data_IF_674071895226
#
_entry.id   IF_674071895226
#
_cell.length_a   1.000
_cell.length_b   1.000
_cell.length_c   1.000
_cell.angle_alpha   90.00
_cell.angle_beta   90.00
_cell.angle_gamma   90.00
#
_symmetry.space_group_name_H-M   'P 1'
#
loop_
_entity.id
_entity.type
_entity.pdbx_description
1 polymer ?
#
# COMPACT_ATOMS: atom_id res chain seq x y z
N UNK A 1 -19.25 -19.57 1.08
CA UNK A 1 -19.30 -18.12 0.34
C UNK A 1 -17.83 -17.31 1.11
N UNK A 2 -16.71 -16.51 1.35
CA UNK A 2 -15.57 -16.00 2.10
C UNK A 2 -15.82 -14.55 2.21
N UNK A 3 -16.00 -14.29 2.95
CA UNK A 3 -16.08 -12.44 3.51
C UNK A 3 -14.94 -11.87 3.62
N UNK A 4 -14.47 -10.81 2.88
CA UNK A 4 -13.29 -10.09 3.59
C UNK A 4 -13.84 -8.61 4.09
N UNK A 5 -12.68 -8.16 4.75
CA UNK A 5 -13.32 -6.87 5.53
C UNK A 5 -12.07 -5.64 4.84
N UNK A 6 -12.63 -4.64 4.38
CA UNK A 6 -11.47 -3.55 3.95
C UNK A 6 -11.37 -2.68 5.47
N UNK A 7 -10.01 -2.43 5.55
CA UNK A 7 -9.82 -1.94 6.74
C UNK A 7 -8.96 0.01 6.41
N UNK A 8 -9.76 1.22 6.58
CA UNK A 8 -8.52 2.31 6.57
C UNK A 8 -7.67 2.88 7.36
N UNK A 9 -7.96 2.52 8.24
CA UNK A 9 -7.02 2.62 9.71
C UNK A 9 -6.76 4.35 9.80
N UNK A 10 -8.03 5.09 10.06
CA UNK A 10 -8.11 6.75 10.20
C UNK A 10 -8.44 6.87 11.75
N UNK A 11 -7.65 8.37 11.44
CA UNK A 11 -8.34 9.33 12.95
C UNK A 11 -9.06 10.04 12.44
N UNK A 12 -10.50 9.24 12.13
CA UNK A 12 -12.20 10.31 12.52
C UNK A 12 -12.18 10.93 13.51
N UNK A 13 -12.44 12.45 13.57
CA UNK A 13 -13.01 12.99 14.50
C UNK A 13 -14.63 12.38 14.89
N UNK A 14 -14.27 12.72 16.44
CA UNK A 14 -15.57 11.89 17.09
C UNK A 14 -16.10 13.09 17.62
N UNK A 15 -17.55 13.57 17.61
CA UNK A 15 -17.74 14.45 18.30
C UNK A 15 -17.14 15.74 19.16
N UNK A 16 -16.00 16.25 17.87
CA UNK A 16 -14.83 17.03 17.59
C UNK A 16 -13.47 16.51 18.69
N UNK A 17 -13.71 14.95 18.58
CA UNK A 17 -12.12 14.51 19.39
C UNK A 17 -12.07 13.43 18.46
N UNK A 18 -10.05 13.78 17.83
CA UNK A 18 -9.39 13.25 16.84
C UNK A 18 -8.63 12.27 17.68
N UNK A 19 -8.99 11.05 18.03
CA UNK A 19 -7.91 9.75 18.19
C UNK A 19 -6.38 10.04 17.63
N UNK A 20 -5.60 9.74 18.85
CA UNK A 20 -4.15 9.46 18.01
C UNK A 20 -4.01 8.65 18.00
N UNK A 21 -2.55 8.06 16.97
CA UNK A 21 -2.20 6.72 16.34
C UNK A 21 -2.23 5.40 17.24
N UNK A 22 -1.81 6.13 18.61
CA UNK A 22 -2.28 4.61 19.58
C UNK A 22 -3.58 4.32 19.93
N UNK A 23 -4.23 5.41 19.94
CA UNK A 23 -5.64 3.96 19.82
C UNK A 23 -6.21 4.28 18.68
N UNK A 24 -5.67 4.70 17.68
CA UNK A 24 -6.37 4.66 16.21
C UNK A 24 -5.84 3.03 15.72
N UNK A 25 -4.45 2.37 16.22
CA UNK A 25 -4.19 1.34 16.19
C UNK A 25 -4.72 0.20 17.08
N UNK A 26 -5.20 0.39 18.32
CA UNK A 26 -5.75 -0.43 19.39
C UNK A 26 -6.99 -0.31 18.78
N UNK A 27 -7.84 0.86 17.84
CA UNK A 27 -9.20 0.30 17.76
C UNK A 27 -9.09 -0.57 16.46
N UNK A 28 -8.07 -0.35 15.43
CA UNK A 28 -7.89 -1.74 14.48
C UNK A 28 -7.29 -2.84 15.08
N UNK A 29 -6.66 -3.36 15.97
CA UNK A 29 -6.46 -4.43 16.63
C UNK A 29 -7.53 -4.78 17.11
N UNK A 30 -7.85 -4.74 17.67
CA UNK A 30 -9.81 -4.53 18.46
C UNK A 30 -10.43 -5.44 17.05
N UNK A 31 -10.53 -4.81 16.19
CA UNK A 31 -11.24 -4.62 14.90
C UNK A 31 -10.90 -5.74 14.34
N UNK A 32 -9.62 -6.27 13.69
CA UNK A 32 -9.31 -7.28 13.25
C UNK A 32 -9.37 -8.30 14.04
N UNK A 33 -9.36 -8.55 15.29
CA UNK A 33 -9.51 -9.67 16.14
C UNK A 33 -11.21 -10.08 16.36
N UNK A 34 -11.59 -9.10 16.41
CA UNK A 34 -13.08 -9.39 15.83
C UNK A 34 -13.66 -9.72 14.79
N UNK A 35 -13.08 -9.52 13.36
CA UNK A 35 -12.95 -10.08 12.17
C UNK A 35 -12.36 -11.31 11.86
N UNK A 36 -11.22 -11.79 12.52
CA UNK A 36 -10.93 -13.39 12.68
C UNK A 36 -12.08 -13.88 13.85
N UNK A 37 -12.37 -13.73 14.56
CA UNK A 37 -13.27 -14.37 15.39
C UNK A 37 -14.42 -14.82 14.65
N UNK A 38 -15.05 -13.75 14.11
CA UNK A 38 -16.43 -14.06 13.11
C UNK A 38 -15.98 -14.66 11.92
N UNK A 39 -14.81 -15.16 11.57
CA UNK A 39 -14.84 -16.03 10.45
C UNK A 39 -14.73 -15.01 8.88
N UNK A 40 -13.82 -14.07 9.05
CA UNK A 40 -13.66 -13.26 7.71
C UNK A 40 -12.26 -13.91 7.14
N UNK A 41 -12.04 -14.35 5.83
CA UNK A 41 -10.96 -14.83 4.93
C UNK A 41 -9.64 -13.56 5.17
N UNK A 42 -9.96 -12.39 4.84
CA UNK A 42 -8.79 -11.30 4.61
C UNK A 42 -9.10 -10.02 5.54
N UNK A 43 -8.08 -9.90 5.75
CA UNK A 43 -8.14 -7.72 6.23
C UNK A 43 -7.55 -7.14 5.09
N UNK A 44 -8.50 -6.54 4.42
CA UNK A 44 -7.40 -6.10 3.53
C UNK A 44 -7.32 -4.29 3.95
N UNK A 45 -6.14 -3.75 3.89
CA UNK A 45 -5.47 -2.92 5.01
C UNK A 45 -5.27 -1.92 3.68
N UNK A 46 -5.88 -0.72 4.29
CA UNK A 46 -5.07 0.78 3.15
C UNK A 46 -3.96 1.25 3.16
N UNK A 47 -2.94 1.50 2.28
CA UNK A 47 -1.67 2.43 2.67
C UNK A 47 -1.85 3.60 2.52
N UNK A 48 -1.57 4.33 3.43
CA UNK A 48 -1.50 5.68 4.09
C UNK A 48 0.02 5.98 4.61
N UNK A 49 0.17 7.37 4.49
CA UNK A 49 1.77 7.89 4.91
C UNK A 49 1.12 9.08 5.54
N UNK A 50 2.25 10.01 5.81
CA UNK A 50 2.50 11.25 6.71
C UNK A 50 1.71 12.02 5.83
N UNK A 51 1.64 12.38 4.57
CA UNK A 51 1.32 12.86 3.35
C UNK A 51 -0.65 13.19 3.95
N UNK A 52 -1.08 12.97 5.44
CA UNK A 52 -2.02 12.76 5.61
C UNK A 52 -2.52 14.46 6.24
N UNK A 53 -1.23 15.28 6.55
CA UNK A 53 -1.29 16.75 6.15
C UNK A 53 -2.24 17.51 4.80
N UNK A 54 -1.42 16.81 3.72
CA UNK A 54 -2.05 17.24 2.56
C UNK A 54 -4.03 16.59 1.99
N UNK A 55 -3.75 15.02 2.63
CA UNK A 55 -5.23 14.64 2.61
C UNK A 55 -6.32 15.56 3.23
N UNK A 56 -5.97 15.86 4.76
CA UNK A 56 -6.59 16.99 5.15
C UNK A 56 -6.99 18.27 4.89
N UNK A 57 -6.02 18.74 4.29
CA UNK A 57 -6.44 19.86 3.30
C UNK A 57 -7.27 19.46 2.36
N UNK A 58 -7.74 18.57 1.77
CA UNK A 58 -8.10 18.16 1.07
C UNK A 58 -9.69 18.07 1.26
N UNK A 59 -10.22 19.00 0.39
CA UNK A 59 -11.75 19.55 0.21
C UNK A 59 -12.62 18.15 0.36
N UNK A 60 -12.42 17.20 -0.44
CA UNK A 60 -12.78 16.11 -1.04
C UNK A 60 -12.85 14.74 0.11
N UNK A 61 -12.96 14.05 0.78
CA UNK A 61 -12.74 12.81 1.20
C UNK A 61 -11.84 11.87 0.53
N UNK A 62 -10.77 11.59 0.35
CA UNK A 62 -10.56 10.35 -0.05
C UNK A 62 -11.22 8.99 -0.37
N UNK A 63 -12.16 8.48 0.61
CA UNK A 63 -13.25 7.59 0.46
C UNK A 63 -14.66 8.28 0.49
N UNK A 64 -15.58 8.36 -0.86
CA UNK A 64 -17.02 8.82 -1.01
C UNK A 64 -17.33 8.69 0.83
N UNK A 65 -18.16 9.26 1.38
CA UNK A 65 -19.05 9.39 2.32
C UNK A 65 -18.13 8.94 3.80
N UNK A 66 -16.95 9.50 3.62
CA UNK A 66 -15.96 9.34 4.63
C UNK A 66 -15.33 10.32 5.03
N UNK A 67 -15.55 11.17 6.30
CA UNK A 67 -15.17 12.51 6.33
C UNK A 67 -13.93 12.22 7.73
N UNK A 68 -12.78 10.98 7.57
CA UNK A 68 -12.12 10.41 8.23
C UNK A 68 -10.76 10.51 7.68
N UNK A 69 -9.85 11.15 8.62
CA UNK A 69 -8.52 11.44 8.47
C UNK A 69 -8.09 9.90 7.90
N UNK A 70 -7.04 9.68 6.98
CA UNK A 70 -6.36 8.09 6.73
C UNK A 70 -5.24 8.23 7.56
N UNK A 71 -5.40 7.21 8.63
CA UNK A 71 -4.20 7.11 9.47
C UNK A 71 -2.86 6.89 8.83
N UNK A 72 -1.74 6.56 9.78
CA UNK A 72 -0.60 6.05 9.07
C UNK A 72 -0.37 4.61 9.40
N UNK A 73 -0.05 4.54 7.85
CA UNK A 73 0.32 2.88 7.63
C UNK A 73 0.72 2.73 6.20
N UNK A 74 2.26 2.82 6.92
CA UNK A 74 3.30 2.93 5.44
C UNK A 74 4.08 1.64 5.11
N UNK A 75 3.88 0.52 5.86
CA UNK A 75 4.67 -0.51 5.92
C UNK A 75 3.59 -1.75 6.29
N UNK A 76 2.29 -2.32 5.06
CA UNK A 76 1.61 -3.48 5.31
C UNK A 76 2.67 -4.60 5.88
N UNK A 77 3.83 -4.90 5.70
CA UNK A 77 4.47 -5.69 6.42
C UNK A 77 4.34 -6.11 7.38
N UNK A 78 4.98 -4.65 8.50
CA UNK A 78 5.46 -4.54 9.43
C UNK A 78 3.75 -4.97 10.27
N UNK A 79 3.16 -4.47 9.35
CA UNK A 79 1.92 -4.46 10.08
C UNK A 79 0.57 -5.97 10.36
N UNK A 80 0.94 -6.56 9.17
CA UNK A 80 0.53 -8.13 8.77
C UNK A 80 1.43 -9.16 10.15
N UNK A 81 2.76 -8.70 10.35
CA UNK A 81 3.29 -9.39 11.54
C UNK A 81 2.83 -9.13 12.51
N UNK A 82 1.77 -8.33 13.55
CA UNK A 82 1.19 -8.13 13.92
C UNK A 82 0.06 -8.10 14.13
N UNK A 83 -0.65 -8.49 12.98
CA UNK A 83 -2.42 -8.85 12.93
C UNK A 83 -1.96 -10.92 13.21
N UNK A 84 -0.79 -10.80 12.02
CA UNK A 84 -0.67 -12.41 12.53
C UNK A 84 -0.69 -12.76 14.14
N UNK A 85 0.53 -12.38 15.09
CA UNK A 85 0.77 -12.26 15.99
C UNK A 85 -0.37 -12.20 16.98
N UNK A 86 -1.76 -11.26 16.73
CA UNK A 86 -3.14 -11.25 17.56
C UNK A 86 -4.41 -12.21 16.73
N UNK A 87 -3.83 -12.35 16.04
CA UNK A 87 -5.38 -13.51 15.35
C UNK A 87 -4.77 -14.85 14.66
N UNK A 88 -5.61 -15.74 14.40
CA UNK A 88 -5.79 -17.17 14.20
C UNK A 88 -5.58 -17.52 13.04
N UNK A 89 -6.81 -16.93 12.03
CA UNK A 89 -7.10 -17.59 11.03
C UNK A 89 -7.17 -16.25 9.63
N UNK A 90 -7.35 -15.47 9.85
CA UNK A 90 -7.75 -13.99 8.94
C UNK A 90 -6.16 -13.72 8.31
N UNK A 91 -6.17 -13.70 7.42
CA UNK A 91 -5.30 -12.94 6.57
C UNK A 91 -5.00 -12.16 6.17
N UNK A 92 -4.27 -11.41 5.47
CA UNK A 92 -3.99 -10.01 5.08
C UNK A 92 -3.84 -9.28 3.36
N UNK A 93 -4.11 -8.43 3.43
CA UNK A 93 -4.00 -7.45 1.92
C UNK A 93 -3.61 -6.20 2.02
N UNK A 94 -2.95 -6.09 1.40
CA UNK A 94 -2.24 -4.77 1.33
C UNK A 94 -3.45 -3.75 0.38
N UNK A 95 -4.35 -3.04 -0.07
CA UNK A 95 -5.10 -2.20 -0.51
C UNK A 95 -5.08 -0.79 -0.59
N UNK A 96 -4.42 -0.34 -1.00
CA UNK A 96 -2.82 -1.29 -2.22
C UNK A 96 -1.58 -0.18 -1.93
N UNK A 97 -0.25 -0.91 -2.13
CA UNK A 97 0.81 -0.65 -1.96
C UNK A 97 1.34 0.50 -3.28
N UNK A 98 1.90 1.51 -3.23
CA UNK A 98 2.51 2.00 -4.11
C UNK A 98 3.74 1.80 -4.34
N UNK A 99 3.95 1.28 -5.53
CA UNK A 99 5.27 0.33 -6.10
C UNK A 99 6.22 1.75 -6.74
N UNK A 100 5.66 2.19 -7.55
CA UNK A 100 6.13 3.73 -7.95
C UNK A 100 7.27 4.55 -7.08
N UNK A 101 6.60 4.67 -6.01
CA UNK A 101 7.76 5.53 -4.87
C UNK A 101 8.28 4.80 -3.66
N UNK A 102 8.71 5.46 -2.54
CA UNK A 102 9.61 4.53 -1.39
C UNK A 102 10.24 3.80 -1.90
N UNK A 103 11.21 4.12 -2.77
CA UNK A 103 12.26 3.09 -3.05
C UNK A 103 11.47 2.29 -4.65
N UNK A 104 10.43 2.36 -4.74
CA UNK A 104 10.10 1.73 -6.48
C UNK A 104 9.67 0.35 -6.18
N UNK A 105 9.65 -0.48 -7.30
CA UNK A 105 9.68 -1.88 -7.26
C UNK A 105 10.44 -2.84 -6.83
N UNK A 106 12.18 -2.16 -6.69
CA UNK A 106 12.75 -3.09 -6.34
C UNK A 106 12.61 -3.48 -4.54
N UNK A 107 12.49 -1.78 -3.81
CA UNK A 107 12.37 -2.07 -2.18
C UNK A 107 11.03 -2.49 -2.30
N UNK A 108 10.03 -2.54 -2.81
CA UNK A 108 8.92 -3.41 -2.68
C UNK A 108 8.61 -4.77 -2.32
N UNK A 109 9.45 -5.49 -3.46
CA UNK A 109 9.79 -6.75 -3.87
C UNK A 109 10.32 -7.23 -2.62
N UNK A 110 11.67 -6.51 -2.45
CA UNK A 110 12.89 -6.74 -0.94
C UNK A 110 11.85 -6.66 0.20
N UNK A 111 11.01 -5.63 0.12
CA UNK A 111 10.01 -6.23 1.94
C UNK A 111 8.95 -7.53 1.88
N UNK A 112 8.66 -7.52 0.71
CA UNK A 112 7.12 -8.89 0.46
C UNK A 112 8.56 -9.79 0.63
N UNK A 113 9.55 -10.04 0.24
CA UNK A 113 10.34 -10.99 0.24
C UNK A 113 10.78 -11.53 1.66
N UNK A 114 11.47 -10.41 2.15
CA UNK A 114 11.81 -10.38 4.05
C UNK A 114 11.09 -10.76 4.44
N UNK A 115 9.41 -10.15 4.35
CA UNK A 115 8.76 -10.10 4.92
C UNK A 115 8.23 -12.24 5.04
N UNK A 116 8.41 -12.70 3.62
CA UNK A 116 8.01 -14.20 3.46
C UNK A 116 9.17 -15.00 4.03
N UNK A 117 10.41 -14.93 4.01
CA UNK A 117 11.19 -15.41 4.83
C UNK A 117 11.52 -15.45 6.33
N UNK A 118 11.13 -14.47 6.95
CA UNK A 118 10.60 -14.06 8.40
C UNK A 118 9.22 -14.84 8.73
N UNK A 119 8.55 -14.90 8.01
CA UNK A 119 6.93 -15.29 7.91
C UNK A 119 7.14 -16.70 8.18
N UNK A 120 7.85 -17.85 7.22
CA UNK A 120 8.30 -19.27 6.94
C UNK A 120 9.25 -19.73 7.73
N UNK A 121 9.86 -18.90 8.88
CA UNK A 121 10.73 -19.37 10.06
C UNK A 121 9.48 -20.37 10.91
N UNK A 122 8.16 -19.54 10.95
CA UNK A 122 7.47 -20.63 11.69
C UNK A 122 6.76 -21.46 10.79
N UNK A 123 7.33 -23.20 10.76
CA UNK A 123 6.26 -24.11 9.89
C UNK A 123 4.63 -24.37 10.07
N UNK A 124 4.24 -23.85 11.13
CA UNK A 124 2.67 -23.70 11.71
C UNK A 124 1.79 -22.40 11.36
N UNK A 125 2.24 -21.41 11.00
CA UNK A 125 2.28 -20.81 10.15
C UNK A 125 1.69 -20.42 8.53
N UNK A 126 0.30 -20.75 8.63
CA UNK A 126 -0.17 -20.97 6.87
C UNK A 126 -0.50 -19.69 6.19
N UNK A 127 -0.55 -18.80 6.80
CA UNK A 127 -1.61 -17.32 6.24
C UNK A 127 -0.98 -16.83 5.32
N UNK A 128 -1.23 -16.48 4.59
CA UNK A 128 -0.99 -15.82 3.21
C UNK A 128 -0.77 -14.15 3.23
N UNK A 129 -0.25 -13.58 2.67
CA UNK A 129 -0.16 -12.30 2.44
C UNK A 129 -0.59 -11.60 0.95
N UNK A 130 -1.68 -10.65 0.96
CA UNK A 130 -2.56 -10.67 -0.66
C UNK A 130 -1.76 -9.23 -0.85
N UNK A 131 -0.87 -8.96 -2.13
CA UNK A 131 -0.54 -8.20 -2.23
C UNK A 131 -1.58 -7.33 -3.72
N UNK A 132 -2.28 -6.29 -3.12
CA UNK A 132 -2.86 -4.81 -4.09
C UNK A 132 -1.34 -3.79 -4.48
N UNK A 133 -1.69 -3.99 -5.58
CA UNK A 133 -0.01 -2.30 -5.87
C UNK A 133 -1.00 -1.31 -7.01
N UNK A 134 -0.58 -0.35 -7.24
CA UNK A 134 -0.84 0.45 -7.83
C UNK A 134 0.60 1.53 -7.75
N UNK A 135 0.03 2.78 -8.91
CA UNK A 135 0.88 3.94 -9.30
C UNK A 135 0.94 4.78 -8.35
N UNK A 136 0.04 4.64 -6.98
CA UNK A 136 0.04 5.71 -5.99
C UNK A 136 -1.04 6.84 -6.37
N UNK A 137 -2.10 7.47 -5.93
CA UNK A 137 -2.78 8.62 -6.05
C UNK A 137 -2.16 9.50 -5.86
N UNK A 138 -1.51 9.77 -5.23
CA UNK A 138 -1.35 10.88 -4.97
C UNK A 138 0.46 11.58 -5.47
N UNK A 139 -0.12 12.48 -6.36
CA UNK A 139 1.34 13.06 -6.94
C UNK A 139 2.42 13.56 -6.25
N UNK A 140 2.24 14.35 -4.75
CA UNK A 140 3.39 14.90 -4.55
C UNK A 140 4.00 12.99 -3.76
N UNK A 141 3.77 12.18 -4.00
CA UNK A 141 4.21 11.44 -2.92
C UNK A 141 5.42 11.03 -4.28
N UNK A 142 5.02 11.00 -5.67
CA UNK A 142 6.00 10.38 -6.39
C UNK A 142 7.10 11.59 -7.34
N UNK A 143 6.40 12.86 -6.88
CA UNK A 143 7.38 14.14 -7.23
C UNK A 143 8.91 13.98 -6.32
N UNK A 144 8.55 13.65 -5.07
CA UNK A 144 9.45 13.68 -3.93
C UNK A 144 10.61 12.57 -4.18
N UNK A 145 9.98 11.69 -5.00
CA UNK A 145 11.35 10.46 -5.59
C UNK A 145 11.68 10.63 -7.23
N UNK A 146 11.60 12.30 -7.80
CA UNK A 146 11.55 12.76 -9.29
C UNK A 146 10.55 12.32 -10.19
N UNK A 147 9.74 11.50 -10.00
CA UNK A 147 8.39 10.94 -10.58
C UNK A 147 7.58 12.09 -10.93
N UNK A 148 7.88 13.14 -11.94
CA UNK A 148 6.95 14.21 -12.34
C UNK A 148 6.77 14.26 -13.70
N UNK A 149 6.07 15.21 -14.34
CA UNK A 149 6.24 15.94 -15.61
C UNK A 149 7.56 16.70 -15.66
N UNK A 150 8.09 16.89 -16.88
CA UNK A 150 9.22 17.95 -17.17
C UNK A 150 8.87 18.76 -17.62
N UNK A 151 7.73 18.97 -18.50
CA UNK A 151 7.36 20.57 -19.22
C UNK A 151 5.98 20.33 -19.97
N UNK A 152 5.05 20.76 -20.15
CA UNK A 152 3.46 20.96 -20.67
C UNK A 152 3.22 19.87 -21.46
N UNK A 153 4.11 19.17 -22.05
CA UNK A 153 3.52 18.32 -23.20
C UNK A 153 3.56 16.84 -21.99
N UNK A 154 4.73 16.51 -21.60
CA UNK A 154 4.42 15.42 -20.13
C UNK A 154 2.87 15.93 -19.35
N UNK A 155 2.99 16.96 -18.89
CA UNK A 155 1.65 16.95 -18.21
C UNK A 155 0.50 16.55 -18.57
N UNK A 156 0.66 17.39 -20.04
CA UNK A 156 -0.94 17.21 -20.78
C UNK A 156 -0.77 15.30 -20.90
N UNK A 157 0.08 14.43 -21.38
CA UNK A 157 0.54 13.15 -21.32
C UNK A 157 0.39 12.42 -20.17
N UNK A 158 0.43 13.23 -19.36
CA UNK A 158 1.12 12.37 -17.57
C UNK A 158 0.35 10.95 -17.42
N UNK A 159 -1.45 10.72 -17.58
CA UNK A 159 -1.82 9.62 -17.24
C UNK A 159 -1.51 8.61 -18.15
N UNK A 160 -0.88 8.55 -19.58
CA UNK A 160 -0.29 7.95 -20.05
C UNK A 160 1.12 7.01 -19.35
N UNK A 161 1.48 8.40 -19.29
CA UNK A 161 2.93 8.62 -19.34
C UNK A 161 3.70 8.14 -17.63
N UNK A 162 2.04 7.96 -16.71
CA UNK A 162 2.43 7.20 -15.67
C UNK A 162 1.64 5.88 -15.87
N UNK A 163 1.08 5.57 -16.28
CA UNK A 163 0.62 3.75 -16.70
C UNK A 163 1.45 3.44 -17.49
N UNK A 164 2.91 3.91 -18.45
CA UNK A 164 3.88 2.93 -18.63
C UNK A 164 5.05 3.09 -17.55
N UNK A 165 4.91 4.13 -16.59
CA UNK A 165 6.06 3.55 -15.52
C UNK A 165 6.09 2.85 -14.32
N UNK A 166 4.25 2.43 -14.25
CA UNK A 166 3.85 1.41 -13.41
C UNK A 166 3.74 0.43 -14.35
N UNK A 167 3.70 -0.25 -15.37
CA UNK A 167 3.32 -1.18 -16.11
C UNK A 167 4.79 -1.83 -15.81
N UNK A 168 5.78 -0.97 -16.32
CA UNK A 168 7.30 -1.19 -15.82
C UNK A 168 7.89 -1.37 -14.91
N UNK A 169 7.17 -1.25 -13.52
CA UNK A 169 7.29 -0.99 -12.20
C UNK A 169 6.72 -2.44 -11.97
N UNK A 170 5.76 -2.92 -12.19
CA UNK A 170 4.64 -4.17 -12.17
C UNK A 170 5.87 -5.20 -12.59
N UNK A 171 6.62 -5.05 -14.02
CA UNK A 171 7.09 -5.76 -14.53
C UNK A 171 8.51 -5.90 -13.44
N UNK A 172 8.90 -5.04 -13.37
CA UNK A 172 9.96 -5.47 -12.15
C UNK A 172 9.75 -6.10 -10.83
N UNK A 173 9.17 -5.39 -9.84
CA UNK A 173 8.20 -5.98 -8.94
C UNK A 173 8.14 -8.03 -9.12
N UNK A 174 7.32 -7.79 -10.07
CA UNK A 174 6.81 -9.43 -10.21
C UNK A 174 8.19 -10.14 -10.20
N UNK A 175 9.22 -9.97 -11.37
CA UNK A 175 10.26 -10.77 -12.07
C UNK A 175 10.79 -10.75 -10.52
N UNK A 176 11.45 -9.65 -9.78
CA UNK A 176 12.14 -9.81 -8.34
C UNK A 176 11.64 -10.99 -7.61
N UNK A 177 10.11 -10.68 -7.19
CA UNK A 177 9.50 -11.89 -6.08
C UNK A 177 9.28 -13.11 -7.01
N UNK A 178 9.41 -13.42 -8.34
CA UNK A 178 9.78 -14.99 -8.80
C UNK A 178 11.11 -15.29 -8.69
N UNK A 179 11.93 -14.44 -8.40
CA UNK A 179 13.45 -15.01 -8.38
C UNK A 179 14.54 -14.86 -9.15
N UNK A 180 14.37 -14.13 -10.36
CA UNK A 180 14.32 -13.47 -11.81
C UNK A 180 15.46 -12.57 -11.30
N UNK A 181 16.55 -12.44 -11.42
CA UNK A 181 17.91 -11.49 -12.05
C UNK A 181 17.67 -10.28 -13.02
N UNK A 182 17.72 -9.14 -12.54
CA UNK A 182 17.60 -8.30 -13.58
C UNK A 182 18.25 -7.53 -13.96
N UNK A 183 19.34 -7.27 -14.70
CA UNK A 183 20.08 -6.12 -15.41
C UNK A 183 19.60 -4.85 -15.60
N UNK A 184 20.25 -3.80 -15.84
CA UNK A 184 19.84 -2.37 -16.05
C UNK A 184 19.43 -2.46 -17.06
N UNK A 185 20.40 -2.87 -17.99
CA UNK A 185 20.04 -2.88 -19.75
C UNK A 185 18.71 -3.56 -20.32
N UNK A 186 18.25 -4.27 -19.13
CA UNK A 186 17.02 -4.96 -19.74
C UNK A 186 15.54 -4.06 -19.03
N UNK A 187 16.09 -2.85 -18.42
CA UNK A 187 15.18 -1.55 -17.93
C UNK A 187 14.46 -0.94 -18.98
N UNK A 188 13.56 -0.67 -19.75
CA UNK A 188 13.82 0.83 -20.78
C UNK A 188 13.80 2.04 -20.54
N UNK A 189 14.14 2.55 -21.05
CA UNK A 189 13.59 3.91 -21.03
C UNK A 189 12.59 4.33 -21.21
N UNK A 190 11.65 5.03 -19.93
CA UNK A 190 10.47 5.34 -19.83
C UNK A 190 10.62 7.05 -20.76
N UNK A 191 9.90 7.50 -21.56
CA UNK A 191 10.24 8.66 -22.54
C UNK A 191 8.72 8.98 -23.31
N UNK A 192 7.84 10.06 -23.36
CA UNK A 192 7.54 10.26 -24.43
C UNK A 192 8.07 10.30 -25.96
N UNK A 193 7.20 10.01 -26.72
CA UNK A 193 8.20 9.67 -28.14
C UNK A 193 7.48 11.19 -28.52
N UNK A 194 8.48 12.15 -28.88
CA UNK A 194 7.98 13.30 -29.47
C UNK A 194 8.07 13.91 -30.96
N UNK A 195 7.91 12.48 -31.57
CA UNK A 195 7.49 12.73 -33.09
C UNK A 195 6.37 12.40 -33.61
#
# INVERSE_FOLDING_TARGET
MDFDVFFSICQTPVAGHVPDEATMFRNFFEQVQLADELGYGCAWIAESHLSTEVQKSNRRPVVPHFQGEVGLNVDFCQLSHKVFACTKQIETGAAVMNIICNGGPIAAAERIASFCALHGLDPEEKRRIHIGFAAGRFEFMNRAYGVDYRDAVEEAAWPAYKGQMFREACHIFLKLLRGDVLDSSQTPDIALDRN
#
